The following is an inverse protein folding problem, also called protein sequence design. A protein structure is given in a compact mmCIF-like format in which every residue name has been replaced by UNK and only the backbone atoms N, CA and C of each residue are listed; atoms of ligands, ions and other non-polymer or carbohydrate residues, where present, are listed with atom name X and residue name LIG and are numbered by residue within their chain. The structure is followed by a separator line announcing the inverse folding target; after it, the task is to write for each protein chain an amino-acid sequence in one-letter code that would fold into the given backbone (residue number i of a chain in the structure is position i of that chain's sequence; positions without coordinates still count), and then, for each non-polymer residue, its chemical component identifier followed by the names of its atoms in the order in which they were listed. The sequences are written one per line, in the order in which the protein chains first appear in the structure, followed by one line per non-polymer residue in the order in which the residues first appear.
data_IF_523979376821
#
_entry.id   IF_523979376821
#
_cell.length_a   1.000
_cell.length_b   1.000
_cell.length_c   1.000
_cell.angle_alpha   90.00
_cell.angle_beta   90.00
_cell.angle_gamma   90.00
#
_symmetry.space_group_name_H-M   'P 1'
#
loop_
_entity.id
_entity.type
_entity.pdbx_description
1 polymer ?
#
# COMPACT_ATOMS: atom_id res chain seq x y z
N UNK A 1 3.31 34.01 40.27
CA UNK A 1 3.28 32.36 40.60
C UNK A 1 2.74 31.83 39.30
N UNK A 2 3.94 31.25 38.88
CA UNK A 2 3.53 30.90 37.14
C UNK A 2 3.16 29.30 37.18
N UNK A 3 2.01 29.58 36.73
CA UNK A 3 1.41 27.93 36.61
C UNK A 3 2.00 27.61 35.37
N UNK A 4 2.72 25.89 35.60
CA UNK A 4 3.11 25.21 34.81
C UNK A 4 2.20 24.45 34.33
N UNK A 5 1.51 24.79 33.04
CA UNK A 5 0.75 24.11 32.26
C UNK A 5 1.88 22.72 31.86
N UNK A 6 0.99 21.88 33.16
CA UNK A 6 1.55 20.12 32.49
C UNK A 6 1.04 19.62 31.66
N UNK A 7 1.96 20.18 30.12
CA UNK A 7 1.58 19.69 28.84
C UNK A 7 1.33 18.32 28.52
N UNK A 8 0.48 17.40 28.87
CA UNK A 8 -0.05 15.65 29.35
C UNK A 8 0.85 16.21 27.47
N UNK A 9 1.85 14.63 27.51
CA UNK A 9 2.28 14.55 25.79
C UNK A 9 1.04 13.42 25.64
N UNK A 10 0.41 13.71 24.61
CA UNK A 10 -0.95 13.01 23.91
C UNK A 10 0.17 11.36 23.70
N UNK A 11 -0.78 10.37 23.36
CA UNK A 11 -0.72 9.18 23.14
C UNK A 11 -0.16 9.01 21.64
N UNK A 12 0.42 7.84 21.51
CA UNK A 12 -0.01 7.43 19.67
C UNK A 12 -1.23 7.54 19.15
N UNK A 13 -2.34 6.80 19.91
CA UNK A 13 -3.81 7.21 19.33
C UNK A 13 -4.27 8.45 19.54
N UNK A 14 -4.10 9.39 20.03
CA UNK A 14 -4.49 10.28 20.06
C UNK A 14 -4.25 11.12 19.05
N UNK A 15 -2.71 11.42 18.68
CA UNK A 15 -2.53 11.77 17.43
C UNK A 15 -3.27 11.59 16.02
N UNK A 16 -2.80 10.08 16.08
CA UNK A 16 -3.56 9.37 15.07
C UNK A 16 -4.98 9.93 14.77
N UNK A 17 -5.81 9.99 15.78
CA UNK A 17 -7.11 10.50 15.55
C UNK A 17 -7.33 11.62 15.32
N UNK A 18 -6.26 12.77 15.65
CA UNK A 18 -6.27 13.91 15.40
C UNK A 18 -6.11 13.87 13.82
N UNK A 19 -5.28 13.36 13.55
CA UNK A 19 -4.76 13.32 11.73
C UNK A 19 -6.07 12.84 11.18
N UNK A 20 -6.72 12.41 11.40
CA UNK A 20 -8.08 11.78 10.25
C UNK A 20 -8.84 12.74 10.52
N UNK A 21 -9.10 13.37 12.12
CA UNK A 21 -10.14 14.26 12.16
C UNK A 21 -9.52 15.71 11.18
N UNK A 22 -8.16 16.13 11.41
CA UNK A 22 -7.90 17.13 10.50
C UNK A 22 -8.02 17.20 9.07
N UNK A 23 -8.59 15.60 8.87
CA UNK A 23 -8.75 15.69 7.09
C UNK A 23 -9.94 15.89 7.53
N UNK A 24 -10.95 15.75 8.25
CA UNK A 24 -12.63 15.49 7.75
C UNK A 24 -12.94 13.86 7.46
N UNK A 25 -12.12 12.97 7.48
CA UNK A 25 -12.15 11.59 7.77
C UNK A 25 -12.51 10.99 8.67
N UNK A 26 -14.17 10.35 8.79
CA UNK A 26 -14.54 9.69 9.78
C UNK A 26 -14.29 8.29 9.71
N UNK A 27 -13.88 8.01 11.12
CA UNK A 27 -13.17 6.88 10.88
C UNK A 27 -13.13 6.40 12.10
N UNK A 28 -13.22 4.91 12.49
CA UNK A 28 -12.59 4.03 13.38
C UNK A 28 -11.39 2.92 13.31
N UNK A 29 -10.63 2.89 13.92
CA UNK A 29 -9.41 2.03 14.10
C UNK A 29 -9.03 1.10 15.43
N UNK A 30 -8.14 -0.02 14.66
CA UNK A 30 -7.46 -0.65 15.87
C UNK A 30 -6.09 -0.26 16.09
N UNK A 31 -5.02 -0.37 16.56
CA UNK A 31 -3.71 0.09 16.66
C UNK A 31 -2.94 -0.83 17.31
N UNK A 32 -1.63 -1.40 16.50
CA UNK A 32 -0.86 -2.47 16.98
C UNK A 32 0.27 -1.45 17.23
N UNK A 33 0.68 -1.51 17.57
CA UNK A 33 2.14 -0.85 17.90
C UNK A 33 3.85 -1.73 18.49
N UNK A 34 4.67 -2.11 17.56
CA UNK A 34 5.39 -2.50 17.52
C UNK A 34 7.08 -1.36 17.75
N UNK A 35 8.12 -1.91 18.19
CA UNK A 35 9.08 -1.07 17.78
C UNK A 35 9.57 -0.21 16.75
N UNK A 36 9.07 -0.90 15.52
CA UNK A 36 9.80 -0.47 14.55
C UNK A 36 8.41 0.45 13.07
N UNK A 37 7.65 -0.22 13.75
CA UNK A 37 6.04 -0.63 12.85
C UNK A 37 4.63 -0.02 13.86
N UNK A 38 4.01 0.98 13.15
CA UNK A 38 2.55 1.09 13.54
C UNK A 38 1.46 0.41 12.54
N UNK A 39 0.53 -0.50 13.06
CA UNK A 39 -0.31 -1.27 12.14
C UNK A 39 -1.87 -0.56 12.75
N UNK A 40 -1.90 0.28 11.57
CA UNK A 40 -3.58 0.46 11.85
C UNK A 40 -4.52 -0.37 10.97
N UNK A 41 -5.55 -0.99 11.45
CA UNK A 41 -7.02 -1.25 10.48
C UNK A 41 -7.56 -0.35 10.79
N UNK A 42 -8.31 0.48 9.48
CA UNK A 42 -9.56 1.44 9.31
C UNK A 42 -10.88 1.15 9.36
N UNK A 43 -11.99 1.01 9.91
CA UNK A 43 -12.99 0.85 9.49
C UNK A 43 -13.74 1.95 8.83
N UNK A 44 -14.43 2.67 7.95
CA UNK A 44 -14.51 3.92 7.52
C UNK A 44 -15.86 3.53 6.04
N UNK A 45 -16.74 4.53 5.96
CA UNK A 45 -17.48 4.72 5.10
C UNK A 45 -17.02 5.01 3.61
N UNK A 46 -15.79 6.30 3.68
CA UNK A 46 -14.96 6.44 2.81
C UNK A 46 -13.51 5.48 2.27
N UNK A 47 -14.04 4.11 2.34
CA UNK A 47 -12.72 3.39 1.94
C UNK A 47 -12.18 3.69 0.45
N UNK A 48 -12.77 4.11 -0.31
CA UNK A 48 -12.50 4.09 -1.68
C UNK A 48 -11.71 5.61 -1.94
N UNK A 49 -12.12 6.50 -1.00
CA UNK A 49 -11.11 7.65 -1.03
C UNK A 49 -9.96 7.79 -0.44
N UNK A 50 -9.84 7.35 0.72
CA UNK A 50 -8.64 6.72 1.80
C UNK A 50 -7.53 5.87 1.05
N UNK A 51 -8.18 4.52 -0.02
CA UNK A 51 -7.42 3.77 -1.05
C UNK A 51 -7.00 4.92 -2.35
N UNK A 52 -7.67 5.45 -2.93
CA UNK A 52 -7.38 6.30 -4.11
C UNK A 52 -7.16 5.16 -5.34
N UNK A 53 -6.73 5.57 -6.22
CA UNK A 53 -6.18 4.84 -7.38
C UNK A 53 -5.57 3.82 -6.96
N UNK A 54 -5.56 3.02 -7.28
CA UNK A 54 -4.39 1.32 -6.90
C UNK A 54 -3.72 1.80 -5.76
N UNK A 55 -4.28 2.53 -4.48
CA UNK A 55 -3.80 2.49 -3.27
C UNK A 55 -2.53 3.89 -3.44
N UNK A 56 -2.85 4.86 -4.25
CA UNK A 56 -1.65 5.87 -3.93
C UNK A 56 -2.13 6.75 -2.50
N UNK A 57 -3.56 7.16 -2.84
CA UNK A 57 -3.68 7.78 -1.77
C UNK A 57 -3.33 7.44 -0.28
N UNK A 58 -3.42 5.72 -0.27
CA UNK A 58 -3.23 5.47 1.51
C UNK A 58 -1.74 5.20 1.42
N UNK A 59 -1.32 5.06 0.15
CA UNK A 59 0.75 5.38 0.25
C UNK A 59 1.23 6.60 1.00
N UNK A 60 0.21 7.85 0.24
CA UNK A 60 0.69 8.60 0.28
C UNK A 60 0.33 9.37 2.32
N UNK A 61 -1.21 8.95 2.65
CA UNK A 61 -1.74 8.89 3.63
C UNK A 61 -0.71 8.06 4.86
N UNK A 62 -0.10 6.84 4.60
CA UNK A 62 1.05 5.98 5.62
C UNK A 62 2.17 6.81 5.75
N UNK A 63 2.73 7.68 4.82
CA UNK A 63 4.13 8.22 4.53
C UNK A 63 3.79 9.53 5.67
N UNK A 64 2.86 10.19 5.27
CA UNK A 64 2.53 11.49 6.42
C UNK A 64 1.96 11.51 7.54
N UNK A 65 1.56 10.55 7.82
CA UNK A 65 1.31 10.08 9.15
C UNK A 65 2.13 9.42 9.73
N UNK A 66 3.26 8.56 9.44
CA UNK A 66 4.65 8.13 9.91
C UNK A 66 5.26 9.54 10.08
N UNK A 67 5.41 10.30 9.08
CA UNK A 67 5.91 11.78 9.46
C UNK A 67 5.52 12.52 10.61
N UNK A 68 4.24 12.44 10.47
CA UNK A 68 3.41 13.39 11.82
C UNK A 68 4.01 12.88 12.92
N UNK A 69 3.83 11.56 13.49
CA UNK A 69 4.21 10.77 14.44
C UNK A 69 5.66 10.82 15.10
N UNK A 70 6.65 10.45 13.90
CA UNK A 70 8.00 11.23 13.86
C UNK A 70 8.00 12.35 14.56
N UNK A 71 7.60 13.39 14.39
CA UNK A 71 7.62 14.92 14.58
C UNK A 71 6.97 14.54 16.11
N UNK A 72 5.99 14.61 16.11
CA UNK A 72 5.64 14.81 17.59
C UNK A 72 6.44 13.58 18.82
N UNK A 73 6.72 12.11 18.32
CA UNK A 73 7.36 11.43 19.26
C UNK A 73 9.08 11.65 19.60
N UNK A 74 9.72 12.22 18.56
CA UNK A 74 11.11 12.18 18.50
C UNK A 74 11.63 11.23 17.37
N UNK A 75 11.02 9.65 17.03
CA UNK A 75 11.54 8.77 16.36
C UNK A 75 10.44 8.71 15.03
N UNK A 76 10.99 7.81 14.23
CA UNK A 76 10.59 7.63 13.45
C UNK A 76 10.18 6.07 13.22
N UNK A 77 8.64 5.57 13.26
CA UNK A 77 8.12 3.98 12.94
C UNK A 77 7.59 4.27 11.25
N UNK A 78 7.66 3.16 11.03
CA UNK A 78 6.85 2.64 9.74
C UNK A 78 5.27 2.93 9.97
N UNK A 79 4.94 3.37 9.26
CA UNK A 79 3.02 3.50 9.06
C UNK A 79 2.45 2.24 8.65
N UNK A 80 1.80 1.19 8.48
CA UNK A 80 1.05 0.00 7.89
C UNK A 80 -0.53 0.32 8.25
N UNK A 81 -1.43 0.89 6.97
CA UNK A 81 -2.76 0.88 6.90
C UNK A 81 -3.49 0.01 6.48
N UNK A 82 -4.23 -0.82 6.93
CA UNK A 82 -5.02 -1.70 6.09
C UNK A 82 -6.59 -0.63 6.29
N UNK A 83 -7.48 -1.05 5.05
CA UNK A 83 -8.89 -0.71 4.82
C UNK A 83 -9.36 -1.80 4.20
N UNK A 84 -10.43 -2.27 5.55
CA UNK A 84 -11.38 -3.48 4.91
C UNK A 84 -10.54 -4.76 4.21
N UNK A 85 -11.31 -4.83 3.27
CA UNK A 85 -10.62 -5.98 2.59
C UNK A 85 -9.43 -5.91 1.38
N UNK A 86 -9.34 -4.63 1.24
CA UNK A 86 -8.48 -4.09 0.04
C UNK A 86 -7.33 -4.43 -0.27
N UNK A 87 -6.02 -5.01 0.70
CA UNK A 87 -5.19 -5.76 0.02
C UNK A 87 -5.41 -7.53 -0.17
N UNK A 88 -6.43 -8.04 -0.01
CA UNK A 88 -6.58 -9.32 -0.26
C UNK A 88 -6.88 -8.85 -1.91
N UNK A 89 -8.36 -8.26 -2.09
CA UNK A 89 -8.61 -7.74 -2.95
C UNK A 89 -7.83 -7.51 -4.43
N UNK A 90 -6.68 -6.89 -3.56
CA UNK A 90 -5.78 -6.49 -4.93
C UNK A 90 -4.85 -7.60 -5.06
N UNK A 91 -4.67 -8.23 -4.22
CA UNK A 91 -3.34 -9.62 -4.53
C UNK A 91 -4.08 -10.43 -5.43
N UNK A 92 -5.74 -10.79 -4.91
CA UNK A 92 -6.38 -11.77 -5.81
C UNK A 92 -6.64 -11.01 -7.39
N UNK A 93 -6.87 -9.83 -7.71
CA UNK A 93 -7.12 -9.00 -8.87
C UNK A 93 -5.19 -9.02 -9.69
N UNK A 94 -4.10 -8.95 -8.69
CA UNK A 94 -3.28 -9.25 -9.49
C UNK A 94 -2.91 -10.33 -10.32
N UNK A 95 -3.57 -11.99 -9.06
CA UNK A 95 -2.91 -12.98 -9.51
C UNK A 95 -4.06 -13.67 -10.87
N UNK A 96 -5.67 -12.80 -11.11
CA UNK A 96 -5.93 -12.85 -12.27
C UNK A 96 -5.37 -12.16 -13.59
N UNK A 97 -4.46 -10.86 -13.08
CA UNK A 97 -4.21 -10.25 -13.85
C UNK A 97 -2.75 -10.88 -14.30
N UNK A 98 -2.26 -11.52 -13.64
CA UNK A 98 -1.02 -12.66 -14.00
C UNK A 98 -1.50 -13.49 -15.23
N UNK A 99 -2.92 -14.50 -14.76
CA UNK A 99 -3.49 -15.65 -15.91
C UNK A 99 -4.11 -14.88 -16.73
N UNK A 100 -4.64 -14.00 -17.16
CA UNK A 100 -4.67 -13.07 -18.41
C UNK A 100 -3.77 -12.78 -19.27
N UNK A 101 -2.08 -12.60 -18.66
CA UNK A 101 -1.19 -11.82 -19.42
C UNK A 101 0.05 -13.15 -20.16
N UNK A 102 -0.96 -14.00 -18.95
CA UNK A 102 -0.12 -15.56 -19.68
C UNK A 102 -0.99 -15.88 -20.96
N UNK A 103 -2.46 -16.39 -20.46
CA UNK A 103 -3.40 -16.59 -21.57
C UNK A 103 -3.32 -15.49 -22.98
N UNK A 104 -2.75 -14.48 -23.12
CA UNK A 104 -2.40 -13.93 -24.02
C UNK A 104 -1.52 -14.18 -24.49
N UNK A 105 -0.39 -13.86 -23.80
CA UNK A 105 1.24 -13.79 -24.42
C UNK A 105 1.36 -15.43 -25.13
N UNK A 106 0.57 -16.52 -24.54
CA UNK A 106 0.92 -18.12 -25.49
C UNK A 106 0.10 -18.03 -26.87
N UNK A 107 -1.46 -17.35 -26.18
CA UNK A 107 -2.81 -17.53 -27.50
C UNK A 107 -2.19 -16.79 -28.70
N UNK A 108 -1.63 -15.67 -28.49
CA UNK A 108 -0.99 -14.44 -29.54
C UNK A 108 0.40 -14.40 -29.69
N UNK A 109 1.13 -15.28 -29.40
CA UNK A 109 2.21 -15.57 -29.36
C UNK A 109 3.47 -14.00 -29.61
N UNK A 110 2.95 -13.59 -28.65
CA UNK A 110 3.62 -12.16 -28.46
C UNK A 110 3.39 -11.75 -26.89
N UNK A 111 4.80 -10.69 -26.65
CA UNK A 111 4.47 -10.34 -25.01
C UNK A 111 3.78 -9.44 -25.07
N UNK A 112 3.74 -9.31 -23.66
CA UNK A 112 2.43 -8.68 -23.00
C UNK A 112 3.01 -7.62 -22.30
N UNK A 113 3.05 -6.32 -22.31
CA UNK A 113 3.12 -5.09 -21.44
C UNK A 113 2.55 -5.01 -20.04
N UNK A 114 2.63 -5.50 -19.00
CA UNK A 114 1.56 -4.88 -17.95
C UNK A 114 2.83 -3.63 -16.88
N UNK A 115 1.64 -2.34 -17.54
CA UNK A 115 2.27 -0.92 -16.79
C UNK A 115 1.37 -0.87 -15.21
N UNK A 116 2.14 0.74 -14.81
CA UNK A 116 0.95 1.14 -13.58
C UNK A 116 0.90 0.01 -12.57
N UNK A 117 2.41 -0.53 -12.74
CA UNK A 117 2.40 -1.52 -11.12
C UNK A 117 3.53 -1.62 -10.66
N UNK A 118 3.37 -1.47 -8.86
CA UNK A 118 4.40 -0.87 -8.00
C UNK A 118 5.07 -1.60 -8.36
N UNK A 119 6.38 -1.75 -7.34
CA UNK A 119 6.96 -2.58 -7.05
C UNK A 119 7.27 -4.04 -6.57
N UNK A 120 6.31 -4.08 -5.56
CA UNK A 120 5.52 -4.81 -5.21
C UNK A 120 4.93 -5.92 -5.53
N UNK A 121 3.91 -5.18 -6.91
CA UNK A 121 2.85 -6.16 -7.07
C UNK A 121 3.52 -6.62 -8.90
N UNK A 122 4.29 -6.03 -9.14
CA UNK A 122 5.45 -6.44 -9.81
C UNK A 122 5.65 -8.08 -9.59
N UNK A 123 6.32 -7.87 -8.41
CA UNK A 123 6.98 -9.10 -8.03
C UNK A 123 5.92 -9.96 -7.26
N UNK A 124 5.42 -9.64 -6.98
CA UNK A 124 3.97 -10.96 -7.23
C UNK A 124 3.77 -11.56 -8.46
N UNK A 125 3.45 -11.03 -9.19
CA UNK A 125 3.23 -11.09 -10.59
C UNK A 125 4.26 -12.37 -11.04
N UNK A 126 5.62 -11.86 -10.86
CA UNK A 126 6.74 -12.60 -11.30
C UNK A 126 6.77 -13.86 -10.39
N UNK A 127 6.68 -14.01 -9.31
CA UNK A 127 6.75 -15.03 -8.48
C UNK A 127 5.98 -15.99 -8.64
N UNK A 128 4.57 -15.31 -9.49
CA UNK A 128 3.61 -16.62 -9.59
C UNK A 128 3.44 -16.92 -11.45
N UNK A 129 4.74 -16.19 -11.87
CA UNK A 129 4.71 -16.93 -13.31
C UNK A 129 6.13 -17.38 -13.70
N UNK A 130 6.85 -16.98 -12.81
CA UNK A 130 8.10 -17.79 -12.45
C UNK A 130 8.13 -19.50 -12.70
N UNK A 131 7.36 -20.04 -11.81
CA UNK A 131 7.03 -21.48 -11.40
C UNK A 131 6.18 -22.11 -13.33
N UNK A 132 6.23 -21.31 -13.78
CA UNK A 132 4.88 -21.47 -15.60
C UNK A 132 5.81 -22.14 -16.61
N UNK A 133 5.16 -22.95 -17.13
CA UNK A 133 6.54 -23.81 -18.09
C UNK A 133 6.02 -23.12 -19.64
N UNK A 134 5.18 -22.28 -19.96
CA UNK A 134 5.08 -21.58 -21.32
C UNK A 134 5.25 -20.09 -21.50
N UNK A 135 5.58 -19.22 -20.33
CA UNK A 135 6.01 -17.99 -19.83
C UNK A 135 7.32 -17.71 -19.48
N UNK A 136 7.48 -16.68 -19.67
CA UNK A 136 8.77 -16.05 -18.90
C UNK A 136 7.96 -14.52 -18.21
N UNK A 137 8.80 -13.94 -17.57
CA UNK A 137 8.51 -12.51 -16.82
C UNK A 137 9.49 -11.67 -16.51
N UNK A 138 9.74 -10.52 -16.98
CA UNK A 138 10.98 -9.54 -16.56
C UNK A 138 10.43 -8.06 -16.50
N UNK A 139 11.29 -7.64 -15.54
CA UNK A 139 10.73 -6.14 -15.36
C UNK A 139 11.27 -5.29 -16.60
N UNK A 140 11.49 -4.43 -16.93
CA UNK A 140 12.10 -3.44 -17.77
C UNK A 140 11.83 -1.84 -17.82
N UNK A 141 12.78 -1.17 -17.87
CA UNK A 141 12.69 0.04 -17.90
C UNK A 141 13.06 0.47 -16.31
N UNK A 142 13.01 2.19 -15.93
CA UNK A 142 13.48 2.73 -14.25
C UNK A 142 12.19 3.48 -14.16
N UNK A 143 11.98 3.60 -12.92
CA UNK A 143 10.94 4.26 -11.80
C UNK A 143 9.77 3.83 -12.61
N UNK A 144 8.97 4.87 -12.36
CA UNK A 144 7.46 5.07 -12.61
C UNK A 144 7.20 4.58 -14.08
N UNK A 145 8.11 4.49 -14.92
CA UNK A 145 7.97 4.33 -16.47
C UNK A 145 8.47 2.50 -16.50
N UNK A 146 8.82 1.87 -15.35
CA UNK A 146 9.02 0.36 -14.91
C UNK A 146 8.09 -0.49 -15.57
N UNK A 147 7.88 -1.68 -16.35
CA UNK A 147 6.89 -2.44 -16.43
C UNK A 147 7.34 -3.73 -16.39
N UNK A 148 6.31 -4.85 -16.36
CA UNK A 148 6.55 -6.01 -16.72
C UNK A 148 5.99 -6.47 -17.57
N UNK A 149 6.79 -7.39 -18.26
CA UNK A 149 6.75 -7.93 -19.74
C UNK A 149 7.01 -9.44 -19.38
N UNK A 150 5.87 -9.77 -19.99
CA UNK A 150 5.50 -11.09 -20.00
C UNK A 150 5.76 -11.72 -21.41
N UNK A 151 6.54 -12.59 -21.34
CA UNK A 151 6.59 -13.44 -23.21
C UNK A 151 6.75 -14.84 -22.83
N UNK A 152 5.82 -15.37 -24.26
CA UNK A 152 6.35 -16.66 -24.63
C UNK A 152 7.14 -17.53 -24.31
N UNK A 153 7.54 -18.50 -23.91
CA UNK A 153 8.93 -19.34 -24.21
C UNK A 153 9.51 -19.84 -25.33
#
# INVERSE_FOLDING_TARGET
MSKSKKTTKKTTEEYIKEFFENLSIETSFEMEEAEEEIRLTLETQDSGMIIGYHGETLDALQLILALVLAKKQGAFKRVSIEVGDYKKNREEWLRKLASDAKEKAVSQSREVILEELKPWERRIIHLILAQDDEVVSESSGEGRERVLVVRPK
#
